data_IF_722455321281
#
_entry.id   IF_722455321281
#
_cell.length_a   1.000
_cell.length_b   1.000
_cell.length_c   1.000
_cell.angle_alpha   90.00
_cell.angle_beta   90.00
_cell.angle_gamma   90.00
#
_symmetry.space_group_name_H-M   'P 1'
#
loop_
_entity.id
_entity.type
_entity.pdbx_description
1 polymer ?
#
# COMPACT_ATOMS: atom_id res chain seq x y z
N UNK A 1 -8.49 19.03 19.34
CA UNK A 1 -8.30 17.99 18.56
C UNK A 1 -7.81 16.56 19.33
N UNK A 2 -8.81 15.96 19.12
CA UNK A 2 -8.92 14.12 20.44
C UNK A 2 -7.84 13.95 20.11
N UNK A 3 -7.20 13.03 21.11
CA UNK A 3 -6.18 12.34 21.49
C UNK A 3 -5.87 11.41 20.85
N UNK A 4 -6.59 10.74 19.88
CA UNK A 4 -6.22 9.48 19.09
C UNK A 4 -6.18 10.43 17.72
N UNK A 5 -6.78 11.45 17.98
CA UNK A 5 -6.04 12.59 16.38
C UNK A 5 -4.97 13.10 16.44
N UNK A 6 -4.44 12.84 17.73
CA UNK A 6 -3.12 13.87 17.49
C UNK A 6 -1.69 12.72 17.46
N UNK A 7 -2.16 11.15 18.23
CA UNK A 7 -1.64 10.36 18.23
C UNK A 7 -1.28 9.92 16.86
N UNK A 8 -1.97 9.99 15.88
CA UNK A 8 -2.25 9.42 14.12
C UNK A 8 -1.00 11.15 14.08
N UNK A 9 -1.65 12.11 13.94
CA UNK A 9 -0.83 12.99 13.69
C UNK A 9 0.35 12.88 14.02
N UNK A 10 0.85 12.74 15.35
CA UNK A 10 2.43 12.75 15.26
C UNK A 10 3.06 11.13 14.31
N UNK A 11 2.12 10.13 14.73
CA UNK A 11 2.69 9.20 13.75
C UNK A 11 2.86 9.32 12.21
N UNK A 12 1.79 10.39 11.59
CA UNK A 12 2.12 10.60 10.08
C UNK A 12 3.67 11.35 10.30
N UNK A 13 3.34 12.60 11.33
CA UNK A 13 4.69 13.65 10.70
C UNK A 13 5.80 13.08 11.24
N UNK A 14 6.34 11.68 12.04
CA UNK A 14 7.31 10.81 12.33
C UNK A 14 7.52 9.98 10.70
N UNK A 15 6.58 10.01 10.12
CA UNK A 15 6.85 8.87 8.95
C UNK A 15 7.61 9.96 7.75
N UNK A 16 7.19 11.25 8.03
CA UNK A 16 7.96 11.84 6.86
C UNK A 16 7.00 13.02 6.51
N UNK A 17 7.55 13.81 5.10
CA UNK A 17 6.90 14.81 4.97
C UNK A 17 6.06 14.34 3.61
N UNK A 18 6.34 12.91 2.86
CA UNK A 18 5.62 12.81 1.69
C UNK A 18 4.16 11.95 2.46
N UNK A 19 3.77 11.83 3.62
CA UNK A 19 2.81 11.49 4.45
C UNK A 19 1.84 12.63 4.84
N UNK A 20 0.11 12.06 4.56
CA UNK A 20 -0.42 13.37 5.01
C UNK A 20 -1.73 12.13 5.64
N UNK A 21 -2.18 13.12 6.59
CA UNK A 21 -3.91 12.68 6.98
C UNK A 21 -4.69 12.82 6.12
N UNK A 22 -6.00 11.68 5.89
CA UNK A 22 -6.70 11.58 5.04
C UNK A 22 -7.77 10.82 5.53
N UNK A 23 -9.11 11.66 5.37
CA UNK A 23 -10.48 10.76 5.67
C UNK A 23 -10.55 9.59 4.15
N UNK A 24 -10.78 8.29 4.92
CA UNK A 24 -11.00 7.89 3.62
C UNK A 24 -12.17 6.58 4.56
N UNK A 25 -13.47 6.76 3.69
CA UNK A 25 -14.47 5.79 4.09
C UNK A 25 -14.56 6.19 5.97
N UNK A 26 -14.89 7.47 5.87
CA UNK A 26 -15.33 7.66 7.28
C UNK A 26 -14.32 7.77 8.69
N UNK A 27 -12.67 7.11 8.35
CA UNK A 27 -11.85 7.06 8.88
C UNK A 27 -10.76 7.48 8.32
N UNK A 28 -10.21 8.63 9.73
CA UNK A 28 -9.17 8.98 9.10
C UNK A 28 -7.62 8.45 8.93
N UNK A 29 -7.28 8.44 7.95
CA UNK A 29 -5.83 7.54 7.90
C UNK A 29 -4.52 8.12 7.55
N UNK A 30 -3.48 7.46 7.35
CA UNK A 30 -2.45 8.33 6.55
C UNK A 30 -2.34 7.52 5.54
N UNK A 31 -1.66 9.13 4.96
CA UNK A 31 -2.09 8.25 3.62
C UNK A 31 -0.53 8.90 2.37
N UNK A 32 -0.17 8.20 1.66
CA UNK A 32 0.90 8.55 0.49
C UNK A 32 0.81 8.45 -0.53
N UNK A 33 0.86 9.07 -1.78
CA UNK A 33 0.67 9.67 -3.26
C UNK A 33 1.68 9.09 -3.63
N UNK A 34 2.09 7.52 -4.42
CA UNK A 34 3.61 7.66 -4.60
C UNK A 34 4.15 8.48 -5.90
N UNK A 35 2.77 9.10 -6.61
CA UNK A 35 3.05 10.47 -7.83
C UNK A 35 3.29 9.02 -9.25
N UNK A 36 2.84 7.98 -9.28
CA UNK A 36 2.78 6.77 -10.18
C UNK A 36 1.76 6.48 -10.59
N UNK A 37 0.70 6.31 -10.34
CA UNK A 37 -0.91 6.14 -10.00
C UNK A 37 -1.24 5.31 -8.85
N UNK A 38 -0.20 5.09 -8.24
CA UNK A 38 -0.19 4.38 -7.35
C UNK A 38 -0.27 4.67 -5.80
N UNK A 39 -1.33 4.53 -4.11
CA UNK A 39 -0.93 4.99 -3.91
C UNK A 39 -0.99 4.35 -2.22
N UNK A 40 -0.76 4.05 -1.22
CA UNK A 40 -1.09 3.78 0.15
C UNK A 40 -1.84 4.42 0.87
N UNK A 41 -2.39 3.64 1.47
CA UNK A 41 -3.35 4.02 2.55
C UNK A 41 -2.94 3.02 3.91
N UNK A 42 -2.65 3.79 5.22
CA UNK A 42 -2.26 3.33 6.59
C UNK A 42 -3.52 3.25 7.40
N UNK A 43 -4.11 2.14 7.33
CA UNK A 43 -5.44 2.42 8.29
C UNK A 43 -5.25 1.52 9.56
N UNK A 44 -5.96 1.81 10.63
CA UNK A 44 -6.02 1.14 11.67
C UNK A 44 -5.59 1.12 12.79
N UNK A 45 -4.61 2.64 12.74
CA UNK A 45 -4.15 3.27 13.87
C UNK A 45 -4.54 4.58 14.36
N UNK A 46 -5.93 4.69 13.97
CA UNK A 46 -6.54 6.19 14.76
C UNK A 46 -6.90 5.37 16.11
N UNK A 47 -5.91 5.40 17.04
CA UNK A 47 -6.83 5.14 18.41
C UNK A 47 -4.91 5.36 19.13
N UNK A 48 -5.56 6.01 20.40
CA UNK A 48 -4.49 5.91 20.99
C UNK A 48 -3.77 4.76 21.52
N UNK A 49 -4.56 3.76 21.49
CA UNK A 49 -2.96 2.54 21.54
C UNK A 49 -2.11 2.69 21.12
N UNK A 50 -1.17 2.02 21.50
CA UNK A 50 0.40 2.21 20.65
C UNK A 50 0.62 0.81 20.63
N UNK A 51 0.31 -0.23 20.76
CA UNK A 51 0.51 -2.17 20.28
C UNK A 51 -0.83 -1.79 19.35
N UNK A 52 -1.66 -0.96 18.85
CA UNK A 52 -2.12 -1.46 17.66
C UNK A 52 -1.60 -1.50 16.15
N UNK A 53 -1.87 -2.73 15.75
CA UNK A 53 -0.88 -2.78 14.34
C UNK A 53 -1.77 -2.39 13.32
N UNK A 54 -1.25 -1.65 12.63
CA UNK A 54 -1.72 -1.09 11.14
C UNK A 54 -2.40 -2.21 9.98
N UNK A 55 -2.83 -1.94 9.10
CA UNK A 55 -3.35 -2.43 8.25
C UNK A 55 -3.18 -1.21 7.13
N UNK A 56 -2.30 -2.12 5.64
CA UNK A 56 -1.90 -1.16 4.47
C UNK A 56 -2.62 -1.47 3.18
N UNK A 57 -3.32 -0.52 2.60
CA UNK A 57 -3.59 -1.28 1.55
C UNK A 57 -2.66 -0.08 0.03
N UNK A 58 -2.50 -1.19 -0.47
CA UNK A 58 -1.82 -0.58 -1.66
C UNK A 58 -3.03 -0.29 -3.09
N UNK A 59 -3.19 0.77 -3.72
CA UNK A 59 -4.43 1.28 -4.62
C UNK A 59 -3.63 1.68 -5.71
N UNK A 60 -4.80 1.32 -6.98
CA UNK A 60 -3.60 1.46 -8.18
C UNK A 60 -5.38 2.55 -8.80
N UNK A 61 -4.59 3.53 -9.88
CA UNK A 61 -5.83 4.42 -10.34
C UNK A 61 -5.98 3.57 -11.44
N UNK A 62 -7.00 4.04 -12.03
CA UNK A 62 -7.28 3.41 -13.15
C UNK A 62 -6.78 4.48 -14.64
N UNK A 63 -7.09 3.91 -15.79
CA UNK A 63 -5.84 4.38 -16.94
C UNK A 63 -6.98 6.17 -16.92
N UNK A 64 -7.98 6.12 -16.59
CA UNK A 64 -8.24 8.25 -16.46
C UNK A 64 -7.94 8.65 -15.50
N UNK A 65 -7.40 7.92 -14.25
CA UNK A 65 -6.83 8.33 -13.42
C UNK A 65 -7.61 9.24 -12.17
N UNK A 66 -9.29 8.91 -12.54
CA UNK A 66 -10.40 9.23 -11.46
C UNK A 66 -10.58 8.28 -10.35
N UNK A 67 -10.22 6.54 -10.87
CA UNK A 67 -10.91 6.00 -9.70
C UNK A 67 -9.91 4.93 -8.96
N UNK A 68 -9.71 4.96 -8.29
CA UNK A 68 -8.25 3.62 -7.83
C UNK A 68 -9.27 2.40 -6.82
N UNK A 69 -8.67 1.55 -7.20
CA UNK A 69 -9.03 0.37 -6.12
C UNK A 69 -7.95 0.29 -5.89
N UNK A 70 -7.93 -1.19 -4.43
CA UNK A 70 -7.14 -1.85 -3.93
C UNK A 70 -6.62 -2.99 -5.06
N UNK A 71 -5.36 -3.33 -4.68
CA UNK A 71 -4.54 -4.31 -5.32
C UNK A 71 -4.09 -5.01 -4.89
N UNK A 72 -3.58 -4.73 -2.89
CA UNK A 72 -2.31 -5.67 -2.32
C UNK A 72 -2.79 -4.96 -0.62
N UNK A 73 -2.78 -5.71 -0.33
CA UNK A 73 -3.42 -5.43 1.14
C UNK A 73 -2.38 -6.45 2.13
N UNK A 74 -1.56 -5.42 3.06
CA UNK A 74 -0.72 -6.17 4.28
C UNK A 74 -0.99 -5.61 5.48
N UNK A 75 -1.77 -6.89 6.13
CA UNK A 75 -1.79 -6.49 7.36
C UNK A 75 -1.42 -6.96 8.83
N UNK A 76 -1.54 -6.53 10.20
CA UNK A 76 -0.65 -6.76 11.54
C UNK A 76 0.34 -5.69 11.23
N UNK A 77 0.93 -4.88 10.48
CA UNK A 77 1.85 -4.55 10.46
C UNK A 77 1.96 -3.43 11.86
N UNK A 78 3.36 -3.71 12.95
CA UNK A 78 3.48 -3.15 13.93
C UNK A 78 3.61 -1.35 13.56
N UNK A 79 3.71 -0.98 14.50
CA UNK A 79 3.55 0.90 13.84
C UNK A 79 5.25 0.52 13.38
N UNK A 80 6.13 0.27 14.07
CA UNK A 80 7.78 0.83 13.78
C UNK A 80 8.17 0.15 12.32
N UNK A 81 7.15 -0.65 11.73
CA UNK A 81 6.99 -1.21 10.45
C UNK A 81 6.57 -0.46 9.42
N UNK A 82 5.91 0.56 9.48
CA UNK A 82 4.66 1.14 8.64
C UNK A 82 5.95 1.62 7.38
N UNK A 83 6.51 2.77 8.05
CA UNK A 83 7.60 3.12 7.03
C UNK A 83 8.27 2.15 5.82
N UNK A 84 8.76 1.14 6.47
CA UNK A 84 9.41 -0.05 6.07
C UNK A 84 8.29 -0.63 4.69
N UNK A 85 7.42 -1.36 4.72
CA UNK A 85 6.58 -1.79 4.78
C UNK A 85 5.79 -0.85 3.37
N UNK A 86 5.77 0.39 3.92
CA UNK A 86 5.35 1.39 2.64
C UNK A 86 6.19 1.45 1.75
N UNK A 87 7.45 1.30 1.97
CA UNK A 87 8.99 1.52 0.79
C UNK A 87 9.10 0.36 -0.11
N UNK A 88 8.63 -0.72 0.57
CA UNK A 88 8.35 -1.99 0.01
C UNK A 88 7.55 -2.15 -1.29
N UNK A 89 6.20 -1.61 -0.46
CA UNK A 89 4.98 -1.13 -1.39
C UNK A 89 5.18 -0.37 -2.75
N UNK A 90 5.78 0.92 -2.37
CA UNK A 90 6.73 1.60 -3.73
C UNK A 90 7.35 1.09 -4.14
N UNK A 91 8.45 0.38 -3.95
CA UNK A 91 9.25 -0.48 -4.67
C UNK A 91 8.08 -1.46 -5.81
N UNK A 92 7.08 -2.08 -4.96
CA UNK A 92 6.29 -2.80 -5.81
C UNK A 92 6.11 -2.28 -6.73
N UNK A 93 5.20 -1.32 -6.70
CA UNK A 93 4.56 -0.65 -7.86
C UNK A 93 5.65 0.25 -8.89
N UNK A 94 6.60 0.36 -8.29
CA UNK A 94 7.45 0.44 -9.66
C UNK A 94 7.75 -0.56 -10.22
N UNK A 95 7.82 -1.72 -9.83
CA UNK A 95 8.31 -3.00 -10.60
C UNK A 95 7.24 -3.08 -11.62
N UNK A 96 6.18 -3.22 -10.82
CA UNK A 96 4.77 -3.12 -12.13
C UNK A 96 4.93 -2.09 -12.89
N UNK A 97 5.54 -1.25 -12.80
CA UNK A 97 5.33 0.15 -14.22
C UNK A 97 6.19 -0.62 -15.12
N UNK A 98 7.54 -0.72 -14.34
CA UNK A 98 8.91 -1.30 -15.05
C UNK A 98 8.54 -2.45 -16.31
N UNK A 99 7.50 -2.87 -15.90
CA UNK A 99 6.79 -3.98 -16.48
C UNK A 99 5.70 -3.54 -17.75
N UNK A 100 5.48 -3.16 -17.29
CA UNK A 100 3.76 -2.17 -18.47
C UNK A 100 2.43 -2.04 -17.49
N UNK A 101 2.57 -2.52 -16.47
CA UNK A 101 1.61 -2.62 -15.56
C UNK A 101 1.40 -1.26 -14.86
N UNK A 102 1.03 0.10 -15.56
CA UNK A 102 0.94 1.13 -15.04
C UNK A 102 -0.04 1.97 -14.48
N UNK A 103 -1.38 1.25 -14.96
CA UNK A 103 -2.79 1.29 -14.15
C UNK A 103 -3.81 0.39 -13.88
N UNK A 104 -4.52 0.49 -13.04
CA UNK A 104 -5.51 -0.67 -12.72
C UNK A 104 -5.77 -1.80 -13.62
N UNK A 105 -6.37 -1.62 -14.67
CA UNK A 105 -6.83 -2.53 -15.72
C UNK A 105 -5.64 -3.30 -15.94
N UNK A 106 -4.54 -2.89 -16.52
CA UNK A 106 -3.32 -3.84 -16.21
C UNK A 106 -2.86 -4.81 -15.65
N UNK A 107 -2.82 -3.97 -14.59
CA UNK A 107 -2.24 -4.42 -13.02
C UNK A 107 -3.53 -5.90 -12.98
N UNK A 108 -4.58 -5.95 -13.00
CA UNK A 108 -6.17 -6.67 -13.15
C UNK A 108 -5.59 -7.76 -13.55
N UNK A 109 -5.10 -7.77 -15.01
CA UNK A 109 -5.10 -8.39 -15.87
C UNK A 109 -3.57 -9.42 -15.81
N UNK A 110 -2.97 -8.61 -15.27
CA UNK A 110 -1.62 -9.28 -14.95
C UNK A 110 -1.67 -10.24 -13.55
N UNK A 111 -2.53 -9.81 -12.70
CA UNK A 111 -3.11 -10.79 -11.37
C UNK A 111 -3.74 -11.84 -11.47
N UNK A 112 -4.48 -11.83 -12.78
CA UNK A 112 -5.24 -12.67 -13.21
C UNK A 112 -4.45 -14.05 -13.54
N UNK A 113 -3.39 -13.52 -13.95
CA UNK A 113 -2.44 -14.94 -14.60
C UNK A 113 -1.36 -15.27 -13.81
N UNK A 114 -0.81 -14.62 -12.68
CA UNK A 114 0.05 -15.04 -11.91
C UNK A 114 0.38 -16.64 -11.38
N UNK A 115 -1.13 -17.03 -10.98
CA UNK A 115 -0.74 -18.82 -10.97
C UNK A 115 -0.01 -19.39 -11.52
N UNK A 116 -0.16 -19.40 -13.18
CA UNK A 116 0.74 -20.05 -13.85
C UNK A 116 2.60 -19.48 -13.76
N UNK A 117 2.44 -18.43 -13.72
CA UNK A 117 3.89 -17.79 -13.87
C UNK A 117 4.21 -18.52 -12.89
N UNK A 118 3.75 -18.62 -11.30
CA UNK A 118 4.33 -18.89 -10.17
C UNK A 118 4.76 -20.50 -10.84
N UNK A 119 3.95 -21.37 -11.02
CA UNK A 119 4.04 -22.68 -11.00
C UNK A 119 4.92 -22.70 -11.83
N UNK A 120 5.54 -21.81 -13.42
CA UNK A 120 6.55 -22.13 -14.48
C UNK A 120 8.31 -21.86 -13.04
N UNK A 121 8.14 -21.51 -12.58
CA UNK A 121 9.22 -20.31 -11.83
C UNK A 121 9.61 -21.38 -10.45
N UNK A 122 8.47 -22.19 -9.83
CA UNK A 122 8.74 -22.66 -9.26
C UNK A 122 9.37 -23.83 -9.77
N UNK A 123 8.86 -24.57 -10.70
CA UNK A 123 9.44 -25.77 -11.59
C UNK A 123 11.10 -25.48 -11.59
N UNK A 124 10.79 -24.06 -12.49
CA UNK A 124 12.17 -23.58 -12.83
C UNK A 124 13.48 -23.45 -11.86
N UNK A 125 12.88 -23.04 -10.66
CA UNK A 125 13.57 -22.47 -10.01
C UNK A 125 13.77 -23.09 -8.65
N UNK A 126 13.36 -23.79 -8.81
CA UNK A 126 13.21 -24.43 -7.98
C UNK A 126 14.00 -24.90 -8.00
N UNK A 127 13.94 -24.61 -8.93
CA UNK A 127 14.13 -24.53 -9.11
C UNK A 127 14.69 -23.58 -9.31
N UNK A 128 14.63 -23.99 -8.88
CA UNK A 128 15.11 -22.83 -9.19
C UNK A 128 14.57 -22.01 -8.46
N UNK A 129 14.56 -22.30 -7.88
CA UNK A 129 13.59 -21.55 -7.59
C UNK A 129 13.84 -21.12 -6.79
#
# INVERSE_FOLDING_TARGET
>A
MKEKDKVLQALCDGLGENYKLMEIDLELCIYRDFGNRFEVEVSGVHTAKQNKKATIYLWCMDETGAHGYIIKKVGEVPRNKIGKTVEELHEYSENLISQGYDCYEKVQAYLKEPVKKEQIKKEEDNGAR
#
